data_IF_028824249057
#
_entry.id   IF_028824249057
#
_cell.length_a   1.000
_cell.length_b   1.000
_cell.length_c   1.000
_cell.angle_alpha   90.00
_cell.angle_beta   90.00
_cell.angle_gamma   90.00
#
_symmetry.space_group_name_H-M   'P 1'
#
loop_
_entity.id
_entity.type
_entity.pdbx_description
1 polymer ?
#
# COMPACT_ATOMS: atom_id res chain seq x y z
N UNK A 1 20.08 -35.22 -34.41
CA UNK A 1 19.60 -34.28 -33.32
C UNK A 1 19.83 -33.15 -32.70
N UNK A 2 19.29 -31.99 -33.10
CA UNK A 2 19.98 -30.85 -32.95
C UNK A 2 18.97 -30.05 -31.72
N UNK A 3 20.06 -30.14 -30.61
CA UNK A 3 18.95 -28.91 -29.85
C UNK A 3 18.72 -27.80 -30.14
N UNK A 4 17.54 -27.54 -30.09
CA UNK A 4 17.74 -25.56 -30.09
C UNK A 4 17.17 -25.37 -28.65
N UNK A 5 18.22 -24.68 -27.92
CA UNK A 5 18.13 -24.01 -26.92
C UNK A 5 17.32 -23.10 -27.24
N UNK A 6 16.19 -22.83 -26.60
CA UNK A 6 15.91 -21.42 -26.26
C UNK A 6 16.52 -20.17 -25.51
N UNK A 7 16.71 -19.60 -25.80
CA UNK A 7 17.62 -18.33 -24.99
C UNK A 7 16.22 -18.08 -24.04
N UNK A 8 16.41 -18.13 -23.00
CA UNK A 8 15.30 -17.10 -22.20
C UNK A 8 15.47 -15.72 -22.48
N UNK A 9 14.11 -15.03 -22.68
CA UNK A 9 14.17 -13.89 -22.66
C UNK A 9 13.99 -13.07 -21.03
N UNK A 10 15.56 -12.77 -20.63
CA UNK A 10 15.75 -11.84 -20.05
C UNK A 10 15.54 -10.95 -20.26
N UNK A 11 14.66 -9.86 -19.30
CA UNK A 11 14.54 -8.64 -19.74
C UNK A 11 15.75 -8.18 -19.68
N UNK A 12 16.13 -7.50 -20.49
CA UNK A 12 17.44 -6.50 -20.71
C UNK A 12 17.13 -5.33 -19.82
N UNK A 13 18.24 -4.99 -19.16
CA UNK A 13 18.01 -3.43 -18.06
C UNK A 13 17.79 -2.83 -19.50
N UNK A 14 16.62 -1.84 -18.68
CA UNK A 14 16.43 -0.51 -19.21
C UNK A 14 17.16 0.10 -19.63
N UNK A 15 17.88 0.14 -20.65
CA UNK A 15 18.78 1.02 -21.02
C UNK A 15 18.25 2.12 -21.90
N UNK A 16 17.73 2.96 -21.16
CA UNK A 16 17.37 4.83 -21.48
C UNK A 16 19.06 4.86 -21.32
N UNK A 17 19.09 6.45 -22.15
CA UNK A 17 20.56 7.21 -22.35
C UNK A 17 20.17 7.77 -20.97
N UNK A 18 21.84 8.18 -20.20
CA UNK A 18 22.10 8.60 -19.18
C UNK A 18 21.97 7.62 -18.07
N UNK A 19 22.76 7.84 -17.16
CA UNK A 19 23.37 7.13 -15.74
C UNK A 19 22.21 7.53 -14.64
N UNK A 20 21.18 8.94 -14.65
CA UNK A 20 21.15 9.25 -13.79
C UNK A 20 19.45 8.97 -14.24
N UNK A 21 18.64 8.84 -15.52
CA UNK A 21 17.03 8.10 -15.36
C UNK A 21 17.12 6.87 -14.27
N UNK A 22 17.75 5.85 -14.34
CA UNK A 22 17.75 4.86 -13.05
C UNK A 22 17.43 5.41 -11.67
N UNK A 23 18.36 6.59 -11.53
CA UNK A 23 18.61 7.22 -10.36
C UNK A 23 17.35 8.02 -10.43
N UNK A 24 16.68 8.72 -11.06
CA UNK A 24 15.59 9.59 -11.01
C UNK A 24 14.25 8.92 -10.88
N UNK A 25 14.30 7.26 -11.50
CA UNK A 25 13.34 6.65 -11.67
C UNK A 25 13.55 5.51 -10.15
N UNK A 26 14.45 5.32 -9.38
CA UNK A 26 14.61 4.79 -8.00
C UNK A 26 14.04 5.62 -7.12
N UNK A 27 14.11 6.97 -7.61
CA UNK A 27 14.04 8.29 -6.58
C UNK A 27 12.48 8.43 -6.32
N UNK A 28 11.75 8.25 -7.64
CA UNK A 28 10.39 8.37 -7.75
C UNK A 28 9.89 6.93 -7.49
N UNK A 29 9.81 6.05 -7.47
CA UNK A 29 9.60 4.69 -6.50
C UNK A 29 9.72 4.89 -5.05
N UNK A 30 10.99 5.51 -4.83
CA UNK A 30 10.79 5.74 -3.42
C UNK A 30 10.15 6.14 -2.68
N UNK A 31 9.41 7.60 -3.28
CA UNK A 31 8.72 8.12 -2.53
C UNK A 31 6.98 7.66 -3.02
N UNK A 32 6.59 7.26 -4.21
CA UNK A 32 5.67 6.36 -4.15
C UNK A 32 5.22 5.50 -3.45
N UNK A 33 6.55 5.16 -3.05
CA UNK A 33 6.67 3.67 -2.14
C UNK A 33 5.92 4.50 -0.67
N UNK A 34 6.53 5.33 -0.22
CA UNK A 34 6.87 6.12 0.79
C UNK A 34 5.83 6.66 1.24
N UNK A 35 4.29 7.13 0.59
CA UNK A 35 3.33 7.25 0.33
C UNK A 35 2.20 6.34 0.21
N UNK A 36 2.50 5.14 0.01
CA UNK A 36 1.51 4.05 -0.39
C UNK A 36 1.55 3.54 1.23
N UNK A 37 3.04 3.39 2.23
CA UNK A 37 2.91 3.53 3.28
C UNK A 37 2.23 3.81 3.80
N UNK A 38 2.84 5.39 3.80
CA UNK A 38 1.44 5.94 4.91
C UNK A 38 0.55 5.93 4.60
N UNK A 39 -0.39 5.79 3.50
CA UNK A 39 -1.42 6.00 2.83
C UNK A 39 -2.00 4.37 4.07
N UNK A 40 -1.16 3.69 4.16
CA UNK A 40 -1.62 2.52 4.51
C UNK A 40 -1.53 2.34 5.92
N UNK A 41 -0.72 3.06 6.71
CA UNK A 41 -0.99 3.29 8.37
C UNK A 41 -2.08 3.98 8.77
N UNK A 42 -2.71 5.04 7.75
CA UNK A 42 -3.49 5.69 8.33
C UNK A 42 -4.83 4.37 8.05
N UNK A 43 -5.24 4.18 7.42
CA UNK A 43 -6.05 3.24 6.71
C UNK A 43 -6.62 2.51 7.09
N UNK A 44 -7.84 2.10 7.84
CA UNK A 44 -7.94 1.29 9.10
C UNK A 44 -8.18 -0.48 9.34
N UNK A 45 -7.77 -1.35 9.77
CA UNK A 45 -7.52 -2.49 9.27
C UNK A 45 -8.60 -3.05 8.86
N UNK A 46 -8.73 -3.80 7.82
CA UNK A 46 -9.71 -4.47 7.13
C UNK A 46 -9.09 -5.98 7.35
N UNK A 47 -10.75 -6.57 6.83
CA UNK A 47 -10.57 -8.40 7.30
C UNK A 47 -9.39 -8.83 6.50
N UNK A 48 -9.44 -7.98 5.10
CA UNK A 48 -8.03 -8.41 4.41
C UNK A 48 -6.80 -7.69 4.09
N UNK A 49 -5.55 -7.66 4.80
CA UNK A 49 -4.45 -7.04 4.07
C UNK A 49 -4.27 -6.70 2.86
N UNK A 50 -4.81 -7.92 1.82
CA UNK A 50 -4.57 -7.36 -0.29
C UNK A 50 -5.91 -6.57 -0.40
N UNK A 51 -7.09 -6.55 0.58
CA UNK A 51 -7.85 -4.78 -0.01
C UNK A 51 -7.23 -3.77 0.75
N UNK A 52 -6.67 -3.41 2.06
CA UNK A 52 -6.22 -2.66 2.78
C UNK A 52 -4.63 -2.23 1.96
N UNK A 53 -4.18 -2.97 1.02
CA UNK A 53 -3.10 -2.94 0.89
C UNK A 53 -3.47 -2.12 -1.04
N UNK A 54 -4.35 -3.05 -1.55
CA UNK A 54 -5.02 -2.04 -2.86
C UNK A 54 -5.87 -0.59 -2.53
N UNK A 55 -6.64 -0.27 -1.29
CA UNK A 55 -7.48 0.32 -0.78
C UNK A 55 -6.18 1.71 -0.61
N UNK A 56 -4.96 1.40 0.04
CA UNK A 56 -3.96 2.66 -0.27
C UNK A 56 -3.16 2.99 -1.58
N UNK A 57 -3.20 1.83 -2.26
CA UNK A 57 -2.61 2.00 -3.82
C UNK A 57 -3.32 3.22 -4.02
N UNK A 58 -4.94 2.46 -4.06
CA UNK A 58 -6.09 3.89 -4.63
C UNK A 58 -6.13 5.48 -3.77
N UNK A 59 -6.00 5.10 -2.90
CA UNK A 59 -5.75 6.84 -1.81
C UNK A 59 -4.74 7.57 -2.48
N UNK A 60 -3.27 6.92 -2.60
CA UNK A 60 -2.28 7.76 -3.44
C UNK A 60 -2.83 7.85 -4.79
N UNK A 61 -3.20 6.88 -5.45
CA UNK A 61 -3.51 7.27 -7.41
C UNK A 61 -4.61 8.12 -7.52
N UNK A 62 -5.61 8.42 -6.53
CA UNK A 62 -6.70 9.63 -6.02
C UNK A 62 -6.08 10.37 -5.67
N UNK A 63 -5.09 10.92 -4.82
CA UNK A 63 -4.82 11.89 -4.11
C UNK A 63 -3.40 12.15 -5.36
N UNK A 64 -2.74 11.92 -6.08
CA UNK A 64 -2.03 12.10 -7.00
C UNK A 64 -2.66 11.73 -8.59
N UNK A 65 -3.63 12.86 -9.12
CA UNK A 65 -4.46 11.89 -10.54
C UNK A 65 -3.10 12.83 -11.38
N UNK A 66 -3.23 11.80 -12.61
CA UNK A 66 -2.60 12.81 -13.84
C UNK A 66 -3.15 14.40 -14.21
N UNK A 67 -1.78 15.15 -14.38
CA UNK A 67 -2.27 16.85 -14.30
C UNK A 67 -2.98 17.46 -13.44
N UNK A 68 -2.25 16.78 -12.04
CA UNK A 68 -2.46 17.81 -10.82
C UNK A 68 -1.52 19.02 -11.04
N UNK A 69 -2.43 20.19 -10.78
CA UNK A 69 -1.94 21.38 -10.86
C UNK A 69 -1.49 21.61 -9.51
N UNK A 70 0.14 21.71 -9.58
CA UNK A 70 0.65 22.30 -8.87
C UNK A 70 0.60 23.76 -8.41
N UNK A 71 0.99 24.07 -7.36
CA UNK A 71 1.02 25.39 -6.50
C UNK A 71 2.21 26.24 -7.38
N UNK A 72 1.89 27.58 -7.94
CA UNK A 72 3.33 27.67 -8.51
C UNK A 72 4.13 28.16 -8.16
N UNK A 73 4.14 28.52 -6.72
CA UNK A 73 5.41 28.07 -5.30
C UNK A 73 6.32 26.94 -5.20
N UNK A 74 6.24 26.15 -6.16
CA UNK A 74 6.47 25.00 -6.16
C UNK A 74 7.00 24.13 -7.96
N UNK A 75 6.84 25.08 -8.52
CA UNK A 75 7.20 24.81 -10.12
C UNK A 75 8.53 25.85 -10.34
N UNK A 76 9.30 25.30 -10.36
CA UNK A 76 10.74 26.08 -10.59
C UNK A 76 10.17 26.78 -11.77
N UNK A 77 10.21 28.45 -12.13
CA UNK A 77 10.58 29.18 -13.10
C UNK A 77 11.57 28.51 -14.61
N UNK A 78 11.30 27.42 -15.51
CA UNK A 78 12.02 26.39 -15.82
C UNK A 78 12.87 27.73 -17.15
N UNK A 79 13.30 29.14 -16.72
CA UNK A 79 14.55 29.97 -17.57
C UNK A 79 14.92 30.67 -15.69
N UNK A 80 15.73 29.83 -14.93
CA UNK A 80 16.59 30.47 -14.17
C UNK A 80 18.22 29.64 -13.85
N UNK A 81 19.28 30.11 -14.52
CA UNK A 81 20.65 29.56 -14.13
C UNK A 81 20.72 28.73 -12.36
N UNK A 82 20.45 27.09 -12.33
CA UNK A 82 20.38 26.60 -11.08
C UNK A 82 21.00 27.35 -10.36
N UNK A 83 21.30 27.73 -9.33
CA UNK A 83 21.65 28.20 -7.92
C UNK A 83 21.52 26.48 -6.74
N UNK A 84 22.21 26.76 -6.14
CA UNK A 84 22.49 24.85 -5.21
C UNK A 84 21.34 24.68 -4.18
N UNK A 85 20.43 25.34 -4.14
CA UNK A 85 18.78 25.64 -3.43
C UNK A 85 17.92 24.42 -4.33
N UNK A 86 18.21 23.62 -5.11
CA UNK A 86 17.36 22.82 -5.76
C UNK A 86 17.12 22.06 -4.75
N UNK A 87 17.41 21.61 -3.91
CA UNK A 87 17.08 20.46 -2.56
C UNK A 87 15.80 21.28 -1.72
N UNK A 88 15.59 22.19 -1.74
CA UNK A 88 14.69 23.11 -0.96
C UNK A 88 13.07 23.00 -1.42
N UNK A 89 13.28 23.31 -3.01
CA UNK A 89 11.90 22.83 -3.74
C UNK A 89 11.44 21.27 -3.78
N UNK A 90 11.96 20.39 -3.96
CA UNK A 90 11.96 19.19 -3.82
C UNK A 90 10.78 18.14 -2.39
N UNK A 91 11.65 19.51 -1.19
CA UNK A 91 11.26 18.90 0.46
C UNK A 91 9.86 19.69 0.07
N UNK A 92 9.21 20.93 -0.17
CA UNK A 92 8.40 21.21 -0.35
C UNK A 92 7.12 20.82 -1.45
N UNK A 93 7.50 20.33 -2.16
CA UNK A 93 6.93 19.34 -3.11
C UNK A 93 6.28 18.08 -2.77
N UNK A 94 7.82 17.29 -2.06
CA UNK A 94 7.08 16.39 -1.27
C UNK A 94 6.40 16.48 -0.24
N UNK A 95 6.33 17.29 0.74
CA UNK A 95 5.73 17.72 1.91
C UNK A 95 3.72 17.76 1.06
N UNK A 96 3.74 18.64 0.00
CA UNK A 96 2.19 19.27 -0.60
C UNK A 96 2.24 17.50 -0.80
N UNK A 97 2.59 16.62 -1.58
CA UNK A 97 2.14 15.21 -1.94
C UNK A 97 1.89 14.53 -1.02
N UNK A 98 2.58 14.53 0.23
CA UNK A 98 2.15 13.61 1.56
C UNK A 98 0.91 14.33 2.56
N UNK A 99 0.90 15.91 2.54
CA UNK A 99 -0.62 16.59 2.77
C UNK A 99 -1.99 15.92 1.91
N UNK A 100 -1.79 15.80 0.52
CA UNK A 100 -2.80 15.22 -0.13
C UNK A 100 -3.07 14.22 0.04
N UNK A 101 -2.16 12.91 0.17
CA UNK A 101 -2.27 11.76 0.63
C UNK A 101 -3.00 11.54 1.81
N UNK A 102 -2.70 11.92 3.14
CA UNK A 102 -3.00 11.87 4.73
C UNK A 102 -4.33 12.60 4.18
N UNK A 103 -4.44 13.61 4.10
CA UNK A 103 -5.94 14.01 3.47
C UNK A 103 -7.44 13.34 3.14
N UNK A 104 -6.65 12.62 1.90
CA UNK A 104 -7.73 11.67 1.20
C UNK A 104 -7.68 10.45 1.95
N UNK A 105 -6.81 9.66 2.43
CA UNK A 105 -6.67 8.90 3.68
C UNK A 105 -7.36 8.98 4.71
N UNK A 106 -7.36 9.98 5.49
CA UNK A 106 -8.56 10.24 6.75
C UNK A 106 -9.78 10.48 5.79
N UNK A 107 -10.03 11.42 4.72
CA UNK A 107 -11.09 11.32 4.39
C UNK A 107 -12.12 9.68 3.66
N UNK A 108 -11.29 9.14 3.41
CA UNK A 108 -11.52 7.49 2.93
C UNK A 108 -11.53 6.47 4.25
N UNK A 109 -11.18 7.12 5.53
CA UNK A 109 -10.86 6.26 6.91
C UNK A 109 -12.64 6.61 7.38
N UNK A 110 -12.89 8.09 7.36
CA UNK A 110 -14.32 8.71 7.85
C UNK A 110 -15.33 7.59 7.21
N UNK A 111 -15.46 7.87 5.42
CA UNK A 111 -16.28 7.07 5.16
C UNK A 111 -16.30 5.63 5.28
N UNK A 112 -15.68 5.04 6.14
CA UNK A 112 -15.44 3.78 5.90
C UNK A 112 -16.95 2.83 7.06
N UNK A 113 -17.91 2.08 6.81
CA UNK A 113 -18.81 2.07 7.85
C UNK A 113 -18.53 1.60 8.98
N UNK A 114 -19.47 1.42 10.09
CA UNK A 114 -19.20 1.04 11.58
C UNK A 114 -18.86 -0.52 11.47
N UNK A 115 -19.37 -1.47 10.35
CA UNK A 115 -19.15 -2.77 10.20
C UNK A 115 -17.70 -3.09 9.91
N UNK A 116 -17.60 -2.41 8.94
CA UNK A 116 -15.75 -2.25 8.76
C UNK A 116 -14.94 -1.88 9.94
N UNK A 117 -15.39 -0.79 11.06
CA UNK A 117 -14.68 -0.84 12.01
C UNK A 117 -14.88 -2.09 13.44
N UNK A 118 -16.12 -3.20 12.48
CA UNK A 118 -15.90 -4.37 13.75
C UNK A 118 -15.16 -5.04 13.09
N UNK A 119 -15.29 -5.04 12.08
CA UNK A 119 -14.29 -5.76 11.43
C UNK A 119 -12.58 -5.80 11.85
N UNK A 120 -12.27 -4.63 11.77
CA UNK A 120 -10.82 -4.05 12.20
C UNK A 120 -10.68 -4.50 13.99
N UNK A 121 -11.79 -4.74 14.77
CA UNK A 121 -11.61 -5.17 15.78
C UNK A 121 -11.07 -6.62 15.74
N UNK A 122 -11.55 -7.30 15.31
CA UNK A 122 -10.83 -8.76 15.06
C UNK A 122 -9.89 -8.68 13.87
N UNK A 123 -9.48 -7.56 13.18
CA UNK A 123 -8.33 -7.76 12.16
C UNK A 123 -7.32 -7.20 12.96
N UNK A 124 -6.32 -8.13 13.35
CA UNK A 124 -5.06 -7.69 13.73
C UNK A 124 -4.11 -6.86 12.44
N UNK A 125 -3.54 -5.52 13.87
CA UNK A 125 -2.70 -4.81 13.74
C UNK A 125 -1.54 -5.43 12.93
N UNK A 126 -1.40 -5.21 11.41
CA UNK A 126 0.36 -5.39 10.77
C UNK A 126 1.40 -4.99 11.70
N UNK A 127 2.25 -5.84 11.81
CA UNK A 127 3.97 -5.19 12.30
C UNK A 127 4.12 -4.24 11.36
N UNK A 128 4.60 -3.43 12.44
CA UNK A 128 5.06 -1.96 11.88
C UNK A 128 6.22 -2.40 10.53
N UNK A 129 6.80 -2.94 10.46
CA UNK A 129 7.95 -3.52 9.33
C UNK A 129 7.37 -3.77 8.10
N UNK A 130 6.07 -4.25 8.06
CA UNK A 130 5.00 -4.12 6.88
C UNK A 130 5.42 -3.52 5.86
N UNK A 131 5.83 -3.50 4.38
CA UNK A 131 6.11 -2.58 3.39
C UNK A 131 5.01 -3.13 2.26
N UNK A 132 4.22 -2.28 1.97
CA UNK A 132 2.95 -2.55 0.95
C UNK A 132 3.82 -2.97 -0.09
N UNK A 133 4.46 -2.18 -0.73
CA UNK A 133 5.39 -2.24 -2.40
C UNK A 133 6.18 -3.21 -2.51
N UNK A 134 6.62 -4.00 -1.35
CA UNK A 134 7.65 -5.14 -1.50
C UNK A 134 7.14 -6.04 -2.59
N UNK A 135 7.91 -6.36 -3.51
CA UNK A 135 7.32 -7.45 -4.39
C UNK A 135 8.00 -8.85 -3.63
N UNK A 136 8.35 -8.78 -2.54
CA UNK A 136 9.12 -9.68 -2.18
C UNK A 136 7.88 -10.33 -1.06
N UNK A 137 7.08 -11.72 -1.48
CA UNK A 137 6.51 -12.51 -0.16
C UNK A 137 6.89 -13.23 1.07
N UNK A 138 6.55 -12.37 2.19
CA UNK A 138 6.84 -12.80 3.63
C UNK A 138 6.10 -14.22 3.41
N UNK A 139 6.89 -15.48 3.52
CA UNK A 139 6.65 -16.68 3.74
C UNK A 139 6.00 -16.54 5.33
N UNK A 140 6.67 -15.78 6.45
CA UNK A 140 5.85 -16.19 7.44
C UNK A 140 4.36 -15.32 7.77
N UNK A 141 4.28 -14.48 6.89
CA UNK A 141 2.78 -13.96 6.36
C UNK A 141 1.84 -14.86 6.48
N UNK A 142 2.48 -16.06 4.86
CA UNK A 142 1.62 -16.52 5.23
C UNK A 142 1.21 -17.72 6.05
N UNK A 143 2.29 -18.47 6.78
CA UNK A 143 1.87 -19.37 7.68
C UNK A 143 0.70 -18.72 9.30
N UNK A 144 1.09 -17.47 9.20
CA UNK A 144 0.46 -16.88 10.35
C UNK A 144 -1.30 -16.47 9.90
N UNK A 145 -1.24 -16.52 8.87
CA UNK A 145 -2.80 -16.69 8.17
C UNK A 145 -3.51 -17.69 8.39
N UNK A 146 -2.35 -18.60 7.64
CA UNK A 146 -3.90 -19.66 8.07
C UNK A 146 -3.74 -20.69 9.30
N UNK A 147 -2.83 -20.15 10.59
CA UNK A 147 -3.13 -20.58 11.31
C UNK A 147 -4.11 -19.91 12.22
N UNK A 148 -4.14 -18.19 11.80
CA UNK A 148 -5.31 -17.89 12.30
C UNK A 148 -6.81 -18.25 11.48
N UNK A 149 -6.77 -18.60 10.19
CA UNK A 149 -7.93 -18.95 9.75
C UNK A 149 -8.51 -20.17 10.19
N UNK A 150 -7.78 -20.78 10.57
CA UNK A 150 -7.85 -22.40 11.49
C UNK A 150 -8.86 -22.03 12.68
N UNK A 151 -8.13 -20.82 13.58
CA UNK A 151 -8.90 -20.19 14.93
C UNK A 151 -9.48 -20.03 14.67
N UNK A 152 -10.19 -18.96 13.60
CA UNK A 152 -11.40 -18.30 13.67
C UNK A 152 -12.74 -19.19 12.76
N UNK A 153 -12.05 -20.27 12.30
CA UNK A 153 -13.04 -21.66 11.99
C UNK A 153 -13.38 -22.01 12.90
N UNK A 154 -12.68 -23.11 13.60
CA UNK A 154 -12.48 -23.38 14.79
C UNK A 154 -13.84 -22.73 15.84
N UNK A 155 -13.30 -21.39 16.34
CA UNK A 155 -14.20 -20.58 17.19
C UNK A 155 -15.75 -20.60 16.24
N UNK A 156 -15.66 -19.83 15.34
CA UNK A 156 -17.08 -20.10 14.49
C UNK A 156 -17.94 -21.04 15.04
N UNK A 157 -17.27 -22.34 14.84
CA UNK A 157 -17.74 -23.56 14.34
C UNK A 157 -18.56 -23.85 16.21
N UNK A 158 -17.47 -23.76 17.10
CA UNK A 158 -17.79 -23.80 18.76
C UNK A 158 -19.27 -23.15 18.95
N UNK A 159 -19.08 -21.94 18.41
CA UNK A 159 -20.40 -20.92 18.73
C UNK A 159 -21.61 -21.61 18.20
N UNK A 160 -21.48 -22.18 17.01
CA UNK A 160 -22.38 -22.36 16.02
C UNK A 160 -23.12 -24.28 17.04
N UNK A 161 -22.29 -24.92 17.35
CA UNK A 161 -22.31 -26.12 17.87
C UNK A 161 -23.09 -25.91 19.24
N UNK A 162 -22.57 -24.65 20.41
CA UNK A 162 -23.06 -24.30 21.58
C UNK A 162 -24.43 -24.09 21.24
N UNK A 163 -24.67 -23.10 19.94
CA UNK A 163 -26.03 -22.28 20.06
C UNK A 163 -26.79 -23.47 19.57
N UNK A 164 -26.35 -24.83 18.75
CA UNK A 164 -26.95 -25.77 18.43
C UNK A 164 -27.89 -26.75 19.84
N UNK A 165 -26.86 -27.01 20.76
CA UNK A 165 -26.87 -27.48 21.75
C UNK A 165 -27.65 -27.15 22.85
N UNK A 166 -27.97 -25.93 22.64
CA UNK A 166 -28.63 -24.97 23.54
C UNK A 166 -30.16 -24.77 22.97
N UNK A 167 -29.93 -24.83 22.12
CA UNK A 167 -32.02 -25.02 21.53
C UNK A 167 -32.20 -26.14 21.72
N UNK A 168 -31.32 -27.36 21.55
CA UNK A 168 -31.80 -28.58 21.60
C UNK A 168 -32.19 -28.40 23.05
N UNK A 169 -31.78 -28.14 24.19
CA UNK A 169 -32.05 -28.44 25.53
C UNK A 169 -32.85 -27.25 26.07
N UNK A 170 -33.55 -26.29 25.24
CA UNK A 170 -33.98 -25.54 25.55
C UNK A 170 -35.68 -26.14 25.28
N UNK A 171 -35.98 -26.56 24.28
CA UNK A 171 -37.14 -27.30 23.67
C UNK A 171 -36.81 -28.80 24.41
#
# INVERSE_FOLDING_TARGET
>A
MSVTVESPIVPGPVQGPTREEPLIEALLLDDYRSLVHLAYLILPPTISRARRVAAAHAVVQRALPPGLTLPTDLVLPSSLTVAPDVRVPATRLREFMRRRVVEEATRQAERRSFLARLGSALAPSDELGFEPCTTRPDRSAITRRRTRGRRVSIAATLILTAGILAALLTF
#
